data_IF_981141554651
#
_entry.id   IF_981141554651
#
_cell.length_a   1.000
_cell.length_b   1.000
_cell.length_c   1.000
_cell.angle_alpha   90.00
_cell.angle_beta   90.00
_cell.angle_gamma   90.00
#
_symmetry.space_group_name_H-M   'P 1'
#
loop_
_entity.id
_entity.type
_entity.pdbx_description
1 polymer ?
#
# COMPACT_ATOMS: atom_id res chain seq x y z
N UNK A 1 -9.00 -2.26 0.06
CA UNK A 1 -7.90 -1.87 -0.61
C UNK A 1 -7.13 -1.14 0.57
N UNK A 2 -6.04 -1.04 0.56
CA UNK A 2 -5.30 -0.42 1.55
C UNK A 2 -3.86 0.60 0.18
N UNK A 3 -3.78 1.86 1.23
CA UNK A 3 -2.92 2.77 0.08
C UNK A 3 -1.95 3.24 1.46
N UNK A 4 -0.80 3.60 0.80
CA UNK A 4 0.19 4.01 2.35
C UNK A 4 0.86 5.32 1.83
N UNK A 5 1.09 6.26 2.11
CA UNK A 5 1.62 7.61 1.33
C UNK A 5 2.78 7.99 2.36
N UNK A 6 4.21 8.23 2.36
CA UNK A 6 5.07 9.06 2.80
C UNK A 6 5.28 10.63 2.76
N UNK A 7 5.04 10.25 4.11
CA UNK A 7 5.09 11.91 4.35
C UNK A 7 6.34 13.01 4.43
N UNK A 8 6.25 14.24 3.71
CA UNK A 8 6.74 14.73 3.72
C UNK A 8 7.87 14.63 2.65
N UNK A 9 7.82 13.44 1.33
CA UNK A 9 8.62 13.10 0.55
C UNK A 9 8.95 13.90 -0.76
N UNK A 10 8.10 14.87 -1.06
CA UNK A 10 8.74 15.76 -1.94
C UNK A 10 9.70 16.93 -1.49
N UNK A 11 9.94 17.12 -0.08
CA UNK A 11 10.64 17.89 0.66
C UNK A 11 12.20 17.36 0.86
N UNK A 12 11.40 16.06 1.47
CA UNK A 12 13.16 15.09 0.94
C UNK A 12 13.38 14.83 -0.14
N UNK A 13 13.02 14.78 -1.36
CA UNK A 13 13.13 14.58 -2.47
C UNK A 13 14.04 15.59 -3.19
N UNK A 14 13.86 16.59 -2.93
CA UNK A 14 14.58 18.25 -2.83
C UNK A 14 15.70 18.44 -2.16
N UNK A 15 15.98 17.51 -1.07
CA UNK A 15 16.95 17.78 0.01
C UNK A 15 18.35 16.79 -0.58
N UNK A 16 17.67 15.51 -0.46
CA UNK A 16 18.44 14.53 -1.00
C UNK A 16 19.36 14.10 -1.78
N UNK A 17 19.94 13.45 -2.19
CA UNK A 17 20.18 13.05 -3.78
C UNK A 17 19.65 11.90 -4.48
N UNK A 18 19.31 12.03 -5.53
CA UNK A 18 18.32 10.92 -5.95
C UNK A 18 18.88 9.78 -5.27
N UNK A 19 20.29 8.97 -5.85
CA UNK A 19 20.39 7.74 -5.57
C UNK A 19 20.21 7.66 -4.10
N UNK A 20 19.71 8.52 -3.15
CA UNK A 20 19.64 8.42 -1.60
C UNK A 20 18.14 7.99 -1.64
N UNK A 21 17.57 8.96 -2.13
CA UNK A 21 16.04 8.77 -2.28
C UNK A 21 15.58 7.37 -2.83
N UNK A 22 16.40 7.15 -3.91
CA UNK A 22 15.66 5.92 -4.71
C UNK A 22 15.91 4.70 -3.35
N UNK A 23 17.51 4.56 -3.06
CA UNK A 23 17.81 3.37 -1.96
C UNK A 23 16.73 3.64 -0.71
N UNK A 24 16.42 4.78 -0.33
CA UNK A 24 15.59 4.35 0.90
C UNK A 24 14.43 4.22 0.53
N UNK A 25 13.38 4.24 -0.81
CA UNK A 25 12.38 4.26 -0.87
C UNK A 25 12.05 2.21 -1.42
N UNK A 26 13.65 2.21 -1.99
CA UNK A 26 13.43 0.74 -2.71
C UNK A 26 13.77 0.28 -1.67
N UNK A 27 14.31 0.10 -0.13
CA UNK A 27 14.71 -0.60 0.90
C UNK A 27 13.25 -0.41 1.83
N UNK A 28 12.27 0.49 1.67
CA UNK A 28 11.12 0.12 2.64
C UNK A 28 9.99 -0.92 1.96
N UNK A 29 10.04 -0.23 0.43
CA UNK A 29 8.88 -0.89 -0.62
C UNK A 29 9.63 -2.45 -0.54
N UNK A 30 10.86 -2.94 -0.70
CA UNK A 30 10.91 -4.21 -0.35
C UNK A 30 10.57 -5.15 1.23
N UNK A 31 10.89 -4.15 2.73
CA UNK A 31 10.13 -4.63 3.55
C UNK A 31 8.62 -5.11 3.35
N UNK A 32 7.81 -3.89 3.13
CA UNK A 32 6.54 -4.18 2.59
C UNK A 32 6.15 -5.54 1.62
N UNK A 33 6.85 -5.07 0.16
CA UNK A 33 6.21 -6.28 -0.33
C UNK A 33 7.14 -7.96 0.06
N UNK A 34 7.65 -8.00 0.91
CA UNK A 34 8.07 -9.06 1.77
C UNK A 34 6.87 -9.82 2.40
N UNK A 35 6.02 -8.70 3.04
CA UNK A 35 4.71 -9.00 3.97
C UNK A 35 3.99 -8.80 3.12
N UNK A 36 3.56 -8.46 1.75
CA UNK A 36 2.82 -8.67 0.79
C UNK A 36 2.73 -10.04 0.49
N UNK A 37 3.85 -10.60 -0.10
CA UNK A 37 3.66 -11.75 -0.32
C UNK A 37 3.75 -13.01 0.46
N UNK A 38 4.12 -13.08 2.32
CA UNK A 38 3.97 -13.21 2.82
C UNK A 38 2.50 -13.50 3.51
N UNK A 39 1.81 -12.42 2.95
CA UNK A 39 0.06 -12.58 3.56
C UNK A 39 -0.93 -12.52 2.70
N UNK A 40 -0.23 -13.08 1.03
CA UNK A 40 -0.81 -13.29 -0.08
C UNK A 40 -1.69 -12.20 -0.15
N UNK A 41 -1.10 -11.22 -0.47
CA UNK A 41 -1.64 -9.66 -0.88
C UNK A 41 -1.35 -9.87 -2.69
N UNK A 42 -1.96 -8.56 -3.33
CA UNK A 42 -2.05 -7.73 -4.27
C UNK A 42 -1.61 -6.48 -4.65
N UNK A 43 -0.06 -6.84 -4.77
CA UNK A 43 0.43 -5.05 -4.77
C UNK A 43 0.02 -4.46 -6.45
N UNK A 44 -0.17 -3.82 -6.19
CA UNK A 44 -0.75 -2.39 -7.59
C UNK A 44 0.59 -1.85 -7.72
N UNK A 45 0.79 -1.55 -9.00
CA UNK A 45 1.44 -0.58 -9.96
C UNK A 45 1.81 0.83 -8.75
N UNK A 46 3.09 0.88 -8.45
CA UNK A 46 3.18 2.77 -7.51
C UNK A 46 2.90 3.76 -8.00
N UNK A 47 2.29 4.75 -7.95
CA UNK A 47 1.77 5.93 -8.29
C UNK A 47 3.26 7.05 -7.50
N UNK A 48 4.26 7.34 -7.58
CA UNK A 48 5.10 8.06 -7.18
C UNK A 48 5.80 7.47 -5.65
N UNK A 49 5.48 7.73 -4.49
CA UNK A 49 5.69 7.47 -3.14
C UNK A 49 5.00 6.79 -2.50
N UNK A 50 3.32 6.57 -3.42
CA UNK A 50 2.53 5.90 -3.04
C UNK A 50 2.63 4.36 -2.88
N UNK A 51 2.22 3.65 -2.02
CA UNK A 51 2.43 1.94 -1.89
C UNK A 51 0.67 1.40 -1.78
N UNK A 52 0.12 1.02 -2.80
CA UNK A 52 -1.43 0.49 -2.90
C UNK A 52 -1.49 -0.97 -3.10
N UNK A 53 -1.97 -1.30 -2.34
CA UNK A 53 -2.26 -3.09 -2.17
C UNK A 53 -4.17 -3.20 -2.19
N UNK A 54 -4.32 -4.20 -3.04
CA UNK A 54 -5.56 -4.73 -3.66
C UNK A 54 -5.56 -5.97 -3.05
N UNK A 55 -7.01 -6.35 -1.83
CA UNK A 55 -6.67 -8.06 -1.82
C UNK A 55 -8.37 -8.16 -2.08
N UNK A 56 -8.25 -9.51 -1.64
CA UNK A 56 -10.08 -10.04 -2.51
C UNK A 56 -9.73 -10.08 -3.90
N UNK A 57 -8.54 -10.41 -4.71
CA UNK A 57 -8.23 -10.69 -6.30
C UNK A 57 -8.85 -11.75 -6.37
N UNK A 58 -9.43 -12.35 -7.93
CA UNK A 58 -9.61 -13.80 -8.16
C UNK A 58 -7.85 -14.06 -8.70
N UNK A 59 -7.33 -15.03 -7.92
CA UNK A 59 -5.93 -15.43 -8.34
C UNK A 59 -6.33 -16.71 -9.96
N UNK A 60 -7.05 -17.27 -9.78
CA UNK A 60 -7.52 -18.63 -10.67
C UNK A 60 -8.94 -18.45 -11.29
N UNK A 61 -9.35 -18.99 -12.22
CA UNK A 61 -10.23 -19.42 -12.84
C UNK A 61 -11.43 -19.84 -11.65
N UNK A 62 -11.32 -20.54 -10.86
CA UNK A 62 -11.61 -21.78 -10.54
C UNK A 62 -11.47 -20.86 -8.89
N UNK A 63 -11.76 -19.41 -9.12
CA UNK A 63 -12.00 -18.91 -7.98
C UNK A 63 -13.23 -19.36 -7.27
N UNK A 64 -13.28 -19.89 -6.60
CA UNK A 64 -14.39 -20.27 -5.36
C UNK A 64 -14.20 -18.87 -4.44
N UNK A 65 -15.68 -18.11 -4.36
CA UNK A 65 -15.46 -17.08 -2.77
C UNK A 65 -15.61 -17.27 -1.86
N UNK A 66 -14.39 -17.75 -1.11
CA UNK A 66 -14.09 -17.45 0.16
C UNK A 66 -14.56 -16.56 1.11
N UNK A 67 -15.59 -17.04 1.18
CA UNK A 67 -16.55 -15.83 1.59
C UNK A 67 -16.53 -15.16 2.68
N UNK A 68 -15.11 -15.43 3.41
CA UNK A 68 -14.70 -15.02 5.22
C UNK A 68 -13.98 -13.43 4.82
N UNK A 69 -14.84 -12.46 4.51
CA UNK A 69 -14.52 -11.13 4.15
C UNK A 69 -14.06 -10.70 5.70
N UNK A 70 -14.03 -11.12 7.01
CA UNK A 70 -13.32 -10.90 8.05
C UNK A 70 -11.66 -11.69 7.87
N UNK A 71 -11.80 -12.79 7.01
CA UNK A 71 -9.64 -13.09 6.96
C UNK A 71 -9.12 -12.04 6.23
N UNK A 72 -9.78 -11.37 5.10
CA UNK A 72 -9.14 -10.81 3.89
C UNK A 72 -8.84 -9.37 4.55
N UNK A 73 -9.33 -8.99 5.45
CA UNK A 73 -9.85 -8.00 6.17
C UNK A 73 -8.50 -7.93 7.14
N UNK A 74 -8.58 -8.94 8.16
CA UNK A 74 -7.46 -9.25 8.95
C UNK A 74 -5.98 -9.35 8.30
N UNK A 75 -5.89 -9.85 6.97
CA UNK A 75 -4.79 -9.84 6.30
C UNK A 75 -4.38 -8.69 6.22
N UNK A 76 -5.31 -7.84 5.37
CA UNK A 76 -4.69 -6.56 5.43
C UNK A 76 -4.82 -5.55 6.40
N UNK A 77 -5.16 -5.87 7.89
CA UNK A 77 -4.67 -4.98 9.06
C UNK A 77 -3.42 -5.76 9.91
N UNK A 78 -2.83 -6.81 9.13
CA UNK A 78 -2.02 -7.26 10.01
C UNK A 78 -0.61 -6.81 8.23
N UNK A 79 -1.19 -6.64 7.36
CA UNK A 79 0.29 -5.87 6.24
C UNK A 79 0.24 -4.25 7.09
N UNK A 80 -1.07 -3.60 6.87
CA UNK A 80 -0.87 -2.38 7.79
C UNK A 80 -0.02 -2.22 9.01
N UNK A 81 -0.24 -2.98 10.01
CA UNK A 81 0.48 -3.35 10.94
C UNK A 81 2.30 -3.10 10.85
N UNK A 82 2.45 -4.43 9.93
CA UNK A 82 3.92 -4.92 9.61
C UNK A 82 4.61 -3.45 8.92
N UNK A 83 4.16 -2.67 7.85
CA UNK A 83 4.41 -1.61 7.49
C UNK A 83 4.73 -0.41 8.11
N UNK A 84 4.10 -0.23 9.32
CA UNK A 84 4.55 0.90 10.51
C UNK A 84 5.48 0.16 11.20
N UNK A 85 5.56 -1.04 11.68
CA UNK A 85 6.99 -1.38 12.04
C UNK A 85 8.06 -1.76 11.43
N UNK A 86 8.16 -1.59 9.79
CA UNK A 86 9.36 -1.83 9.11
C UNK A 86 9.73 -0.03 8.79
N UNK A 87 8.60 0.72 8.92
CA UNK A 87 8.88 2.63 9.25
C UNK A 87 10.01 2.65 10.11
N UNK A 88 9.30 1.99 11.38
CA UNK A 88 9.96 2.54 13.09
C UNK A 88 11.76 2.11 12.76
N UNK A 89 11.12 0.77 12.09
CA UNK A 89 13.07 0.06 12.19
C UNK A 89 13.55 0.26 11.09
N UNK A 90 13.14 0.93 9.73
CA UNK A 90 14.13 1.85 9.06
C UNK A 90 14.65 3.07 9.97
N UNK A 91 13.91 3.96 10.64
CA UNK A 91 14.00 5.20 10.78
C UNK A 91 15.13 4.52 12.26
N UNK A 92 14.79 3.92 12.77
CA UNK A 92 15.66 3.56 14.23
C UNK A 92 17.06 3.05 13.47
N UNK A 93 17.41 2.50 12.01
CA UNK A 93 18.83 1.90 11.55
C UNK A 93 19.27 3.42 10.67
N UNK A 94 18.21 4.32 10.19
CA UNK A 94 19.26 4.80 9.08
C UNK A 94 19.30 6.58 9.77
N UNK A 95 18.33 6.51 11.30
CA UNK A 95 18.33 7.78 11.70
C UNK A 95 17.34 9.11 10.49
N UNK A 96 16.64 8.55 9.42
CA UNK A 96 16.30 9.59 8.73
C UNK A 96 14.38 9.29 9.30
N UNK A 97 14.04 10.35 10.01
CA UNK A 97 12.54 10.60 10.47
C UNK A 97 11.81 10.62 8.80
N UNK A 98 11.58 9.07 8.60
CA UNK A 98 10.47 8.98 7.26
C UNK A 98 9.24 8.41 8.09
N UNK A 99 8.26 9.28 7.80
CA UNK A 99 6.59 8.75 8.60
C UNK A 99 5.87 8.55 7.55
N UNK A 100 4.54 7.41 7.60
CA UNK A 100 4.00 7.34 6.57
C UNK A 100 2.11 7.83 7.51
N UNK A 101 1.17 7.83 6.46
CA UNK A 101 -0.02 7.58 6.71
C UNK A 101 -0.48 6.34 5.85
N UNK A 102 -1.54 5.70 6.21
CA UNK A 102 -2.51 5.06 6.24
C UNK A 102 -3.71 4.25 6.24
N UNK A 103 -4.00 4.31 5.05
CA UNK A 103 -5.78 4.23 4.57
C UNK A 103 -6.19 3.13 4.20
N UNK A 104 -7.58 2.17 4.65
CA UNK A 104 -7.80 1.02 4.29
C UNK A 104 -9.28 1.65 4.05
N UNK A 105 -10.07 1.21 2.81
CA UNK A 105 -11.27 0.95 2.58
C UNK A 105 -11.58 -0.63 2.10
N UNK A 106 -12.69 -0.80 2.21
CA UNK A 106 -13.41 -1.99 2.03
C UNK A 106 -14.93 -1.65 0.86
N UNK A 107 -14.78 -1.88 0.26
CA UNK A 107 -15.50 -1.93 -0.85
C UNK A 107 -15.77 -2.71 -2.28
N UNK A 108 -16.77 -2.50 -3.11
CA UNK A 108 -17.12 -3.11 -3.86
C UNK A 108 -15.87 -2.00 -5.49
N UNK A 109 -15.37 -2.61 -6.02
CA UNK A 109 -14.41 -2.58 -6.96
C UNK A 109 -14.33 -3.33 -8.20
N UNK A 110 -14.08 -2.62 -9.44
CA UNK A 110 -13.65 -3.09 -10.63
C UNK A 110 -12.26 -3.54 -10.69
N UNK A 111 -11.76 -4.33 -11.61
CA UNK A 111 -10.28 -4.55 -11.82
C UNK A 111 -10.22 -5.37 -13.13
N UNK A 112 -9.26 -5.36 -13.93
CA UNK A 112 -8.63 -5.98 -15.24
C UNK A 112 -7.27 -5.38 -16.05
N UNK A 113 -6.76 -6.18 -16.75
CA UNK A 113 -5.87 -5.71 -17.95
C UNK A 113 -5.92 -4.64 -18.49
N UNK A 114 -4.98 -3.41 -18.12
CA UNK A 114 -5.60 -2.42 -19.29
C UNK A 114 -4.47 -1.95 -20.03
N UNK A 115 -4.73 -1.94 -21.42
CA UNK A 115 -3.52 -1.52 -22.51
C UNK A 115 -2.83 -2.87 -22.97
N UNK A 116 -2.36 -2.86 -24.58
CA UNK A 116 -2.14 -3.42 -25.56
C UNK A 116 -0.82 -3.58 -25.43
N UNK A 117 0.31 -2.55 -25.60
CA UNK A 117 1.62 -2.66 -25.93
C UNK A 117 2.41 -2.91 -24.21
N UNK A 118 1.88 -1.73 -23.10
CA UNK A 118 2.52 -1.80 -21.99
C UNK A 118 1.26 -2.07 -20.92
N UNK A 119 0.88 -3.54 -21.29
CA UNK A 119 -0.78 -4.00 -20.16
C UNK A 119 -0.21 -3.54 -19.13
N UNK A 120 -1.22 -2.79 -18.08
CA UNK A 120 -1.01 -2.62 -16.62
C UNK A 120 -2.57 -3.45 -15.67
N UNK A 121 -2.48 -3.69 -14.71
CA UNK A 121 -3.49 -4.01 -14.09
C UNK A 121 -3.94 -2.75 -13.21
N UNK A 122 -5.44 -3.17 -13.07
CA UNK A 122 -6.08 -1.72 -13.09
C UNK A 122 -7.17 -2.06 -11.65
N UNK A 123 -7.44 -1.26 -10.91
CA UNK A 123 -8.39 -1.48 -10.31
C UNK A 123 -9.15 -0.20 -9.76
N UNK A 124 -10.06 0.18 -10.33
CA UNK A 124 -11.09 1.40 -10.24
C UNK A 124 -12.33 1.23 -9.39
N UNK A 125 -13.01 2.41 -8.70
CA UNK A 125 -14.53 2.33 -7.74
C UNK A 125 -14.31 2.70 -6.67
N UNK A 126 -15.11 3.08 -6.24
CA UNK A 126 -15.57 3.56 -5.07
C UNK A 126 -14.82 3.46 -4.07
N UNK A 127 -14.07 2.16 -3.39
CA UNK A 127 -13.21 1.44 -2.84
C UNK A 127 -11.72 2.54 -2.76
N UNK A 128 -11.04 2.77 -4.28
CA UNK A 128 -10.49 3.86 -4.44
C UNK A 128 -10.22 4.84 -3.84
N UNK A 129 -11.49 5.71 -4.58
CA UNK A 129 -11.83 7.15 -3.97
C UNK A 129 -11.73 7.07 -2.28
N UNK A 130 -12.01 6.26 -1.44
CA UNK A 130 -12.16 6.41 -0.68
C UNK A 130 -11.18 5.73 0.44
N UNK A 131 -10.14 4.73 -0.58
CA UNK A 131 -9.03 4.87 0.66
C UNK A 131 -8.28 6.10 0.40
N UNK A 132 -7.86 6.98 -0.47
CA UNK A 132 -7.23 8.02 -0.98
C UNK A 132 -7.31 9.05 0.39
N UNK A 133 -9.11 9.16 0.38
CA UNK A 133 -9.15 10.19 1.21
C UNK A 133 -8.94 9.34 2.48
N UNK A 134 -9.32 8.76 2.95
CA UNK A 134 -8.96 7.84 4.29
C UNK A 134 -7.27 8.51 4.46
N UNK A 135 -6.76 8.17 3.64
CA UNK A 135 -5.22 8.06 3.66
C UNK A 135 -4.88 9.76 4.23
N UNK A 136 -5.25 10.62 3.57
CA UNK A 136 -5.50 12.00 3.49
C UNK A 136 -5.52 12.49 4.68
N UNK A 137 -6.63 12.28 5.22
CA UNK A 137 -6.78 12.27 6.87
C UNK A 137 -6.87 11.46 7.85
N UNK A 138 -5.87 10.55 7.61
CA UNK A 138 -5.16 9.83 8.72
C UNK A 138 -4.14 10.66 9.71
N UNK A 139 -3.98 10.22 10.75
CA UNK A 139 -2.55 11.24 11.27
C UNK A 139 -1.57 10.10 11.19
N UNK A 140 -0.14 11.08 11.50
CA UNK A 140 0.95 10.63 10.85
C UNK A 140 1.25 9.29 11.93
N UNK A 141 1.87 8.16 11.29
CA UNK A 141 1.69 7.01 11.91
C UNK A 141 1.00 6.07 11.96
N UNK A 142 -0.09 6.68 11.35
CA UNK A 142 -1.75 5.94 12.39
C UNK A 142 -2.15 4.76 10.72
N UNK A 143 -3.15 4.61 11.36
CA UNK A 143 -4.04 3.46 10.20
C UNK A 143 -5.41 4.04 10.50
N UNK A 144 -6.13 4.85 9.09
CA UNK A 144 -7.46 4.82 9.06
C UNK A 144 -8.47 3.85 8.63
N UNK A 145 -9.25 3.59 9.24
CA UNK A 145 -10.03 2.43 8.18
C UNK A 145 -11.12 2.88 8.48
N UNK A 146 -12.07 2.37 6.94
CA UNK A 146 -13.54 2.56 6.61
C UNK A 146 -14.29 2.23 7.60
N UNK A 147 -15.45 3.14 7.69
CA UNK A 147 -16.66 2.47 8.56
C UNK A 147 -17.23 1.00 8.04
#
# INVERSE_FOLDING_TARGET
VLQLDICNFTAMSQTMSALHVATMVHSIFSAFDSSVERLDLFKMDTIGDAYIVAAWLPETPDWHEDRNSKKICRKVLMLARDMITAMEEHRTLTGLEVNCRIGISVGKFACGLIGRVQSRFHVMGRAMGEVEHLEQKCVINGIHVSD
#
